data_IF_900393645092
#
_entry.id   IF_900393645092
#
_cell.length_a   1.000
_cell.length_b   1.000
_cell.length_c   1.000
_cell.angle_alpha   90.00
_cell.angle_beta   90.00
_cell.angle_gamma   90.00
#
_symmetry.space_group_name_H-M   'P 1'
#
loop_
_entity.id
_entity.type
_entity.pdbx_description
1 polymer ?
#
# COMPACT_ATOMS: atom_id res chain seq x y z
N UNK A 1 7.68 26.05 8.52
CA UNK A 1 8.26 25.00 8.39
C UNK A 1 7.93 23.95 7.26
N UNK A 2 8.14 23.77 5.99
CA UNK A 2 8.51 22.40 5.10
C UNK A 2 8.20 21.23 5.69
N UNK A 3 7.12 20.70 6.51
CA UNK A 3 7.51 18.98 6.90
C UNK A 3 7.48 18.35 6.26
N UNK A 4 6.53 17.90 5.09
CA UNK A 4 6.35 17.31 4.16
C UNK A 4 6.68 17.82 2.73
N UNK A 5 7.28 16.15 1.99
CA UNK A 5 6.97 16.56 0.33
C UNK A 5 6.24 15.50 0.44
N UNK A 6 5.31 16.22 -0.92
CA UNK A 6 4.39 15.40 -1.11
C UNK A 6 4.06 15.30 -2.84
N UNK A 7 3.86 14.42 -3.35
CA UNK A 7 3.89 14.28 -4.46
C UNK A 7 3.21 12.66 -5.44
N UNK A 8 3.45 12.42 -6.77
CA UNK A 8 3.87 11.32 -7.15
C UNK A 8 4.46 10.68 -7.35
N UNK A 9 4.81 9.20 -6.85
CA UNK A 9 5.77 8.23 -7.58
C UNK A 9 5.29 7.43 -8.80
N UNK A 10 6.67 7.36 -9.79
CA UNK A 10 6.31 6.42 -10.60
C UNK A 10 5.93 5.37 -10.07
N UNK A 11 5.20 4.27 -11.46
CA UNK A 11 4.77 2.66 -10.87
C UNK A 11 5.56 2.20 -10.94
N UNK A 12 5.56 1.15 -9.25
CA UNK A 12 6.89 0.33 -9.35
C UNK A 12 6.59 -0.62 -10.08
N UNK A 13 5.66 -0.94 -11.08
CA UNK A 13 5.02 -2.49 -11.82
C UNK A 13 5.20 -2.03 -13.42
N UNK A 14 6.41 -2.82 -14.02
CA UNK A 14 6.43 -2.93 -15.58
C UNK A 14 5.23 -2.66 -15.83
N UNK A 15 4.07 -3.82 -15.51
CA UNK A 15 2.99 -4.50 -16.50
C UNK A 15 1.86 -3.33 -16.04
N UNK A 16 1.99 -2.85 -14.87
CA UNK A 16 1.31 -1.16 -14.94
C UNK A 16 1.10 0.16 -15.02
N UNK A 17 2.48 0.72 -15.93
CA UNK A 17 3.63 1.35 -15.73
C UNK A 17 2.39 3.15 -15.71
N UNK A 18 1.35 3.03 -16.11
CA UNK A 18 0.49 4.13 -15.50
C UNK A 18 -0.37 4.61 -14.39
N UNK A 19 0.08 3.50 -13.20
CA UNK A 19 -0.59 3.04 -12.08
C UNK A 19 -0.49 4.68 -11.40
N UNK A 20 -1.21 5.31 -11.03
CA UNK A 20 -0.59 6.41 -10.50
C UNK A 20 -0.29 6.18 -8.94
N UNK A 21 0.76 6.82 -8.40
CA UNK A 21 0.76 6.37 -7.05
C UNK A 21 0.97 8.02 -6.19
N UNK A 22 0.17 7.99 -5.33
CA UNK A 22 0.51 9.57 -4.29
C UNK A 22 1.49 8.76 -3.03
N UNK A 23 2.29 10.01 -3.06
CA UNK A 23 3.14 9.78 -1.63
C UNK A 23 3.02 10.86 -1.30
N UNK A 24 3.49 10.86 0.38
CA UNK A 24 3.75 11.66 1.53
C UNK A 24 5.33 11.49 2.05
N UNK A 25 6.12 12.09 2.49
CA UNK A 25 7.08 11.68 3.33
C UNK A 25 7.13 12.91 4.50
N UNK A 26 7.07 12.35 5.69
CA UNK A 26 7.72 13.53 6.46
C UNK A 26 9.35 13.70 6.52
N UNK A 27 10.08 14.55 5.94
CA UNK A 27 11.14 15.22 5.63
C UNK A 27 11.91 14.77 7.04
N UNK A 28 11.36 15.36 8.05
CA UNK A 28 11.78 15.27 9.69
C UNK A 28 12.46 13.77 10.02
N UNK A 29 11.15 13.35 10.17
CA UNK A 29 10.94 11.91 10.61
C UNK A 29 11.86 10.81 9.71
N UNK A 30 12.17 11.56 8.47
CA UNK A 30 12.19 10.66 7.23
C UNK A 30 12.13 9.23 7.11
N UNK A 31 10.38 9.11 6.95
CA UNK A 31 9.45 8.50 6.91
C UNK A 31 8.39 8.56 5.83
N UNK A 32 7.84 7.45 5.17
CA UNK A 32 6.85 7.49 3.92
C UNK A 32 5.30 7.50 5.24
N UNK A 33 4.50 8.69 5.26
CA UNK A 33 3.39 9.11 6.00
C UNK A 33 2.05 8.33 5.15
N UNK A 34 1.74 9.03 4.01
CA UNK A 34 1.00 8.41 2.93
C UNK A 34 1.31 7.41 1.92
N UNK A 35 0.99 6.31 1.46
CA UNK A 35 1.41 5.74 0.60
C UNK A 35 -0.12 5.11 -0.12
N UNK A 36 -0.21 5.58 -1.36
CA UNK A 36 -1.76 5.56 -1.57
C UNK A 36 -1.31 4.87 -3.42
N UNK A 37 -2.17 3.81 -3.83
CA UNK A 37 -2.45 3.76 -5.59
C UNK A 37 -4.15 4.35 -5.71
N UNK A 38 -3.90 4.55 -7.35
CA UNK A 38 -5.64 4.67 -7.72
C UNK A 38 -6.08 3.21 -7.96
N UNK A 39 -6.80 2.97 -8.02
CA UNK A 39 -8.09 1.95 -8.23
C UNK A 39 -9.35 2.45 -8.67
N UNK A 40 -10.18 2.03 -9.62
CA UNK A 40 -11.88 2.48 -10.16
C UNK A 40 -11.44 4.21 -9.40
N UNK A 41 -10.88 4.61 -9.87
CA UNK A 41 -10.89 6.55 -9.98
C UNK A 41 -10.80 6.59 -8.33
N UNK A 42 -10.44 5.82 -7.44
CA UNK A 42 -10.36 6.04 -6.03
C UNK A 42 -8.96 5.88 -5.23
N UNK A 43 -8.58 6.56 -4.17
CA UNK A 43 -7.06 6.57 -3.66
C UNK A 43 -7.12 5.42 -2.42
N UNK A 44 -6.67 4.37 -2.56
CA UNK A 44 -6.90 3.03 -1.92
C UNK A 44 -5.19 2.86 -1.15
N UNK A 45 -4.72 2.80 0.06
CA UNK A 45 -3.68 2.01 0.60
C UNK A 45 -3.56 0.93 0.30
N UNK A 46 -1.78 0.64 -0.40
CA UNK A 46 -1.56 -0.90 -0.70
C UNK A 46 -1.91 -1.86 0.17
N UNK A 47 -2.01 -2.79 -0.16
CA UNK A 47 -2.41 -3.79 0.70
C UNK A 47 -0.93 -4.21 1.41
N UNK A 48 -0.76 -5.08 2.27
CA UNK A 48 0.09 -5.32 3.01
C UNK A 48 1.41 -5.69 2.31
N UNK A 49 1.76 -6.54 1.53
CA UNK A 49 2.71 -7.42 0.86
C UNK A 49 3.23 -6.01 -0.39
N UNK A 50 2.51 -5.29 -1.27
CA UNK A 50 2.46 -4.45 -2.11
C UNK A 50 3.13 -3.06 -1.05
N UNK A 51 2.89 -2.85 -0.43
CA UNK A 51 2.86 -1.67 0.71
C UNK A 51 4.30 -1.18 1.39
N UNK A 52 4.86 -3.32 1.67
CA UNK A 52 6.58 -3.05 1.91
C UNK A 52 7.81 -2.73 0.99
N UNK A 53 6.91 -3.63 -0.22
CA UNK A 53 7.61 -3.69 -1.38
C UNK A 53 7.83 -2.61 -1.69
N UNK A 54 6.84 -1.44 -2.17
CA UNK A 54 6.68 0.27 -2.65
C UNK A 54 7.47 0.85 -1.81
N UNK A 55 7.26 0.98 -0.22
CA UNK A 55 8.50 1.50 0.46
C UNK A 55 9.34 1.39 0.72
N UNK A 56 10.46 -0.01 0.42
CA UNK A 56 11.45 -0.47 0.16
C UNK A 56 12.13 -0.10 -0.78
N UNK A 57 11.56 0.57 -1.29
CA UNK A 57 12.04 0.76 -3.27
C UNK A 57 11.53 2.54 -2.98
N UNK A 58 11.00 3.26 -2.51
CA UNK A 58 10.53 4.64 -2.24
C UNK A 58 12.07 5.33 -1.21
N UNK A 59 12.15 4.02 -0.25
CA UNK A 59 13.42 4.38 0.88
C UNK A 59 14.85 4.66 0.38
N UNK A 60 15.30 3.38 -0.60
CA UNK A 60 16.41 3.25 -1.12
C UNK A 60 16.92 5.00 -2.20
N UNK A 61 15.82 5.48 -2.27
CA UNK A 61 16.03 6.93 -2.98
C UNK A 61 15.73 8.05 -2.12
N UNK A 62 15.45 7.63 -0.98
CA UNK A 62 14.67 8.82 0.00
C UNK A 62 15.45 10.37 0.07
N UNK A 63 16.93 9.87 0.55
CA UNK A 63 17.92 11.01 0.79
C UNK A 63 18.10 12.27 -0.54
N UNK A 64 18.06 11.47 -1.77
CA UNK A 64 17.72 12.23 -2.90
C UNK A 64 16.34 12.91 -3.19
N UNK A 65 15.54 12.21 -2.51
CA UNK A 65 14.16 12.82 -2.36
C UNK A 65 13.90 13.96 -1.65
N UNK A 66 14.40 14.12 -0.29
CA UNK A 66 14.96 14.64 0.54
C UNK A 66 15.89 16.14 -0.12
N UNK A 67 16.78 15.72 -0.70
CA UNK A 67 17.86 16.71 -0.83
C UNK A 67 17.04 17.70 -2.04
N UNK A 68 16.47 17.15 -3.23
CA UNK A 68 15.72 18.11 -4.63
C UNK A 68 14.50 16.82 -4.71
N UNK A 69 13.44 17.31 -4.02
CA UNK A 69 12.41 17.78 -4.46
C UNK A 69 11.50 17.33 -5.91
N UNK A 70 11.99 18.64 -6.30
CA UNK A 70 11.68 18.80 -7.36
C UNK A 70 12.28 18.04 -8.84
N UNK A 71 13.37 17.72 -8.59
CA UNK A 71 13.79 17.05 -9.61
C UNK A 71 12.90 15.52 -9.54
N UNK A 72 12.46 14.78 -8.57
CA UNK A 72 11.42 13.64 -8.56
C UNK A 72 10.21 14.65 -8.63
N UNK A 73 9.59 15.22 -9.53
CA UNK A 73 8.43 16.22 -9.56
C UNK A 73 7.32 16.38 -8.48
N UNK A 74 7.80 16.30 -6.99
CA UNK A 74 7.53 16.09 -6.13
C UNK A 74 7.83 17.52 -5.23
N UNK A 75 7.26 18.29 -4.28
CA UNK A 75 7.16 19.11 -3.59
C UNK A 75 7.04 19.30 -2.12
N UNK A 76 7.71 20.36 -1.71
CA UNK A 76 7.66 20.61 -0.09
C UNK A 76 6.23 21.57 0.05
N UNK A 77 5.80 20.93 1.25
CA UNK A 77 4.80 21.78 2.27
C UNK A 77 4.41 21.53 3.50
N UNK A 78 3.96 22.46 4.37
CA UNK A 78 3.62 22.70 5.90
C UNK A 78 2.84 21.00 6.19
N UNK A 79 2.08 20.77 5.19
CA UNK A 79 0.84 20.13 5.74
C UNK A 79 0.59 19.02 5.02
N UNK A 80 0.05 18.02 5.26
CA UNK A 80 -0.19 16.49 4.34
C UNK A 80 -1.99 17.40 3.63
N UNK A 81 -2.42 17.60 2.56
CA UNK A 81 -3.85 17.93 2.16
C UNK A 81 -4.87 16.77 2.59
N UNK A 82 -5.39 17.83 3.19
CA UNK A 82 -7.13 16.50 4.22
C UNK A 82 -7.45 15.59 3.05
N UNK A 83 -7.48 15.62 1.88
CA UNK A 83 -8.27 14.72 0.43
C UNK A 83 -7.55 13.11 0.66
N UNK A 84 -5.72 13.42 0.92
CA UNK A 84 -4.89 12.88 1.25
C UNK A 84 -5.22 11.87 2.62
N UNK A 85 -5.66 12.27 3.68
CA UNK A 85 -6.00 11.76 4.93
C UNK A 85 -7.13 11.27 4.99
N UNK A 86 -8.30 11.44 4.56
CA UNK A 86 -9.55 11.20 4.19
C UNK A 86 -10.07 10.99 3.37
N UNK A 87 -10.40 9.16 2.83
CA UNK A 87 -10.98 9.40 1.53
C UNK A 87 -12.30 8.61 2.03
N UNK A 88 -13.20 8.91 1.39
CA UNK A 88 -14.66 8.11 2.29
C UNK A 88 -14.97 6.90 2.27
N UNK A 89 -14.34 6.18 1.39
CA UNK A 89 -14.38 4.85 0.62
C UNK A 89 -13.96 3.94 1.77
N UNK A 90 -13.09 4.07 2.92
CA UNK A 90 -12.51 3.38 3.41
C UNK A 90 -12.49 4.37 5.13
N UNK A 91 -13.04 4.08 5.51
CA UNK A 91 -13.48 4.71 7.12
C UNK A 91 -12.19 4.08 8.16
N UNK A 92 -11.71 2.92 7.84
CA UNK A 92 -11.32 2.25 8.86
C UNK A 92 -9.57 1.91 8.78
N UNK A 93 -9.09 2.28 7.90
CA UNK A 93 -7.38 1.73 7.62
C UNK A 93 -6.52 3.23 7.73
N UNK A 94 -6.89 4.03 8.67
CA UNK A 94 -5.65 5.29 8.53
C UNK A 94 -5.22 4.43 9.92
N UNK A 95 -3.63 3.91 9.33
CA UNK A 95 -2.67 3.65 10.39
C UNK A 95 -2.01 4.52 10.47
N UNK A 96 -2.36 5.82 11.34
CA UNK A 96 -1.71 7.01 11.80
C UNK A 96 -1.41 6.42 12.82
N UNK A 97 0.01 6.14 12.63
CA UNK A 97 1.03 5.87 14.20
C UNK A 97 0.56 5.85 15.75
N UNK A 98 -0.24 4.41 16.05
CA UNK A 98 -0.50 4.37 17.42
C UNK A 98 0.11 2.97 16.83
N UNK A 99 0.61 2.36 18.03
CA UNK A 99 1.36 1.00 18.85
C UNK A 99 0.64 0.36 19.20
N UNK A 100 -0.73 -0.40 18.56
CA UNK A 100 -2.08 -1.31 18.62
C UNK A 100 -0.50 -2.60 19.24
N UNK A 101 -0.89 -3.06 20.79
CA UNK A 101 -0.52 -4.29 21.59
C UNK A 101 -0.68 -5.11 20.32
N UNK A 102 -0.35 -5.95 20.07
CA UNK A 102 -0.54 -7.56 19.40
C UNK A 102 -1.00 -7.96 20.54
N UNK A 103 -2.42 -8.37 20.53
CA UNK A 103 -3.24 -9.42 21.18
C UNK A 103 -3.33 -10.45 19.81
N UNK A 104 -1.80 -12.00 20.18
CA UNK A 104 -1.62 -13.05 19.40
C UNK A 104 -2.88 -13.27 19.37
N UNK A 105 -3.32 -13.51 17.81
CA UNK A 105 -4.13 -14.96 17.68
C UNK A 105 -3.32 -15.16 16.67
N UNK A 106 -3.09 -16.94 17.40
CA UNK A 106 -2.92 -17.87 16.40
C UNK A 106 -3.27 -18.11 15.16
N UNK A 107 -3.28 -18.10 14.07
CA UNK A 107 -3.82 -18.57 12.39
C UNK A 107 -3.04 -19.12 12.30
N UNK A 108 -2.41 -20.41 12.11
CA UNK A 108 -1.73 -21.43 11.40
C UNK A 108 -2.09 -20.78 9.81
N UNK A 109 -0.85 -20.48 9.49
CA UNK A 109 -0.05 -20.67 7.91
C UNK A 109 -0.36 -21.88 7.81
N UNK A 110 -1.21 -22.63 6.95
CA UNK A 110 -1.04 -24.34 5.83
C UNK A 110 -0.93 -22.99 4.82
N UNK A 111 0.63 -23.07 4.24
CA UNK A 111 0.88 -23.06 3.08
C UNK A 111 0.38 -24.03 2.37
N UNK A 112 -0.36 -24.49 1.24
CA UNK A 112 -0.63 -25.38 0.36
C UNK A 112 -1.34 -25.15 -0.65
N UNK A 113 -0.69 -25.24 -1.70
CA UNK A 113 -1.40 -25.76 -3.19
C UNK A 113 -1.41 -24.00 -4.00
N UNK A 114 -1.06 -23.95 -4.99
CA UNK A 114 -0.43 -24.91 -5.99
C UNK A 114 -1.66 -24.83 -7.46
N UNK A 115 -1.35 -24.11 -8.36
CA UNK A 115 -2.08 -24.37 -9.24
C UNK A 115 -1.74 -25.68 -10.18
N UNK A 116 -2.80 -26.33 -10.82
CA UNK A 116 -3.43 -26.01 -12.03
C UNK A 116 -5.27 -26.37 -12.16
N UNK A 117 -5.26 -25.26 -13.25
CA UNK A 117 -6.86 -26.07 -13.98
C UNK A 117 -8.01 -26.62 -13.65
N UNK A 118 -8.92 -26.48 -14.54
CA UNK A 118 -10.02 -27.45 -14.94
C UNK A 118 -11.60 -27.55 -14.11
N UNK A 119 -12.40 -26.47 -14.42
CA UNK A 119 -13.46 -27.02 -14.24
C UNK A 119 -13.92 -28.03 -14.84
N UNK A 120 -14.56 -29.03 -13.76
CA UNK A 120 -15.44 -30.15 -14.01
C UNK A 120 -16.66 -30.13 -12.92
N UNK A 121 -17.96 -30.19 -13.49
CA UNK A 121 -18.98 -30.60 -12.41
C UNK A 121 -19.27 -31.82 -11.81
N UNK A 122 -19.51 -32.04 -10.87
CA UNK A 122 -20.81 -33.16 -10.39
C UNK A 122 -20.58 -33.00 -8.75
N UNK A 123 -21.94 -33.00 -8.58
CA UNK A 123 -23.15 -33.95 -8.37
C UNK A 123 -22.74 -34.75 -7.08
N UNK A 124 -23.46 -34.39 -5.88
CA UNK A 124 -23.83 -34.68 -4.90
C UNK A 124 -24.54 -36.49 -4.95
N UNK A 125 -24.07 -37.26 -3.87
CA UNK A 125 -24.30 -38.77 -3.68
C UNK A 125 -23.57 -39.51 -2.86
N UNK A 126 -24.36 -39.65 -1.56
CA UNK A 126 -24.40 -40.54 -0.44
C UNK A 126 -23.66 -41.88 -0.47
N UNK A 127 -22.84 -41.55 0.58
CA UNK A 127 -22.27 -43.11 0.77
C UNK A 127 -23.24 -43.99 1.78
N UNK A 128 -22.91 -45.37 1.44
CA UNK A 128 -23.91 -46.02 2.19
C UNK A 128 -22.95 -47.27 2.14
N UNK A 129 -22.37 -47.70 3.56
CA UNK A 129 -22.02 -49.04 3.92
C UNK A 129 -22.06 -50.58 3.47
N UNK A 130 -21.23 -51.17 3.18
CA UNK A 130 -21.55 -52.72 3.30
C UNK A 130 -19.81 -53.40 3.17
#
# INVERSE_FOLDING_TARGET
MDKFIIGQWPSPWACEPDLPVRVAIDAHERAIVILHQRVDESWIPFDHCDDGYVRDLIMDELDMVIEDPKAYGMRRRGDIPAAWVYDEAHPGEVNIGCPVPIQVQEHICDCVFGHPGRRRKARSGHNSCC
#
